data_IF_632621014251
#
_entry.id   IF_632621014251
#
_cell.length_a   1.000
_cell.length_b   1.000
_cell.length_c   1.000
_cell.angle_alpha   90.00
_cell.angle_beta   90.00
_cell.angle_gamma   90.00
#
_symmetry.space_group_name_H-M   'P 1'
#
loop_
_entity.id
_entity.type
_entity.pdbx_description
1 polymer ?
#
# COMPACT_ATOMS: atom_id res chain seq x y z
N UNK A 1 -8.82 3.56 23.71
CA UNK A 1 -7.78 2.46 23.44
C UNK A 1 -6.96 3.07 21.93
N UNK A 2 -8.11 3.05 20.80
CA UNK A 2 -7.23 3.63 19.69
C UNK A 2 -6.18 4.78 19.35
N UNK A 3 -5.18 4.30 18.93
CA UNK A 3 -3.89 6.00 19.10
C UNK A 3 -4.48 6.98 18.51
N UNK A 4 -4.06 7.93 18.45
CA UNK A 4 -4.51 9.24 18.16
C UNK A 4 -3.05 9.42 17.22
N UNK A 5 -2.84 9.40 16.05
CA UNK A 5 -2.11 9.45 15.08
C UNK A 5 -2.15 10.56 14.00
N UNK A 6 -0.93 11.20 14.50
CA UNK A 6 -1.20 12.86 13.54
C UNK A 6 0.30 12.96 12.78
N UNK A 7 0.09 12.97 11.70
CA UNK A 7 1.23 12.95 10.98
C UNK A 7 2.11 14.33 10.84
N UNK A 8 3.75 14.30 10.61
CA UNK A 8 3.81 15.36 11.20
C UNK A 8 4.02 16.44 10.37
N UNK A 9 4.23 17.87 10.16
CA UNK A 9 3.95 18.50 9.39
C UNK A 9 4.47 18.68 8.12
N UNK A 10 5.90 18.29 8.57
CA UNK A 10 7.39 18.73 7.25
C UNK A 10 6.72 17.12 6.47
N UNK A 11 5.55 15.96 7.00
CA UNK A 11 5.70 14.92 6.01
C UNK A 11 4.29 14.45 5.20
N UNK A 12 3.67 16.01 5.70
CA UNK A 12 2.00 15.87 4.97
C UNK A 12 2.40 15.82 3.34
N UNK A 13 3.30 16.77 2.89
CA UNK A 13 3.33 16.19 1.31
C UNK A 13 3.68 14.67 0.84
N UNK A 14 4.66 13.80 1.52
CA UNK A 14 4.71 13.10 1.64
C UNK A 14 3.65 11.88 1.22
N UNK A 15 3.02 12.04 2.86
CA UNK A 15 1.35 11.45 2.87
C UNK A 15 0.58 11.72 1.75
N UNK A 16 0.21 12.72 1.19
CA UNK A 16 -0.48 13.07 -0.25
C UNK A 16 -0.16 12.47 -0.98
N UNK A 17 1.81 12.38 -1.70
CA UNK A 17 1.96 11.77 -2.57
C UNK A 17 1.48 9.58 -2.42
N UNK A 18 2.03 9.63 -1.29
CA UNK A 18 1.93 8.09 -1.08
C UNK A 18 0.27 7.74 -0.97
N UNK A 19 -0.84 9.00 -0.50
CA UNK A 19 -1.98 8.55 -0.90
C UNK A 19 -2.65 8.43 -2.01
N UNK A 20 -2.56 8.82 -2.67
CA UNK A 20 -2.85 8.82 -3.89
C UNK A 20 -2.27 7.27 -4.81
N UNK A 21 -1.41 6.59 -4.16
CA UNK A 21 -0.94 5.43 -5.13
C UNK A 21 -1.87 3.78 -4.15
N UNK A 22 -2.45 4.51 -2.65
CA UNK A 22 -2.90 3.30 -2.61
C UNK A 22 -4.29 3.25 -2.66
N UNK A 23 -4.88 2.14 -2.56
CA UNK A 23 -4.75 0.88 -2.35
C UNK A 23 -3.54 0.31 -3.31
N UNK A 24 -2.42 -0.05 -2.65
CA UNK A 24 -1.48 -0.29 -3.39
C UNK A 24 -1.64 -1.56 -4.56
N UNK A 25 -1.09 -1.27 -5.85
CA UNK A 25 -1.81 -2.25 -7.09
C UNK A 25 -2.54 -1.97 -7.46
N UNK A 26 -3.49 -1.26 -6.93
CA UNK A 26 -4.82 -1.20 -7.94
C UNK A 26 -5.55 0.01 -8.05
N UNK A 27 -4.19 0.98 -8.36
CA UNK A 27 -4.14 2.27 -9.20
C UNK A 27 -3.28 2.28 -10.73
N UNK A 28 -4.08 1.95 -10.98
CA UNK A 28 -3.61 0.96 -12.59
C UNK A 28 -2.27 2.56 -13.08
N UNK A 29 -3.05 3.72 -12.90
CA UNK A 29 -2.08 5.03 -13.35
C UNK A 29 -0.63 4.74 -12.95
N UNK A 30 -0.55 4.75 -11.89
CA UNK A 30 1.08 4.49 -11.12
C UNK A 30 1.39 3.20 -11.94
N UNK A 31 0.84 2.12 -11.94
CA UNK A 31 1.65 0.78 -12.33
C UNK A 31 0.89 0.11 -12.62
N UNK A 32 0.75 -0.62 -13.94
CA UNK A 32 -0.03 -1.12 -14.95
C UNK A 32 0.42 -2.44 -15.61
N UNK A 33 1.60 -1.87 -16.39
CA UNK A 33 2.57 -3.26 -16.71
C UNK A 33 3.33 -3.83 -16.04
N UNK A 34 3.86 -5.30 -16.21
CA UNK A 34 4.72 -6.34 -15.43
C UNK A 34 6.45 -5.38 -15.21
N UNK A 35 6.13 -4.33 -16.04
CA UNK A 35 7.67 -3.97 -16.06
C UNK A 35 7.68 -2.47 -14.97
N UNK A 36 6.23 -2.24 -15.18
CA UNK A 36 5.72 -1.09 -14.12
C UNK A 36 5.74 -1.17 -12.44
N UNK A 37 5.13 -2.83 -12.78
CA UNK A 37 5.00 -3.16 -11.51
C UNK A 37 6.20 -3.65 -10.71
N UNK A 38 7.44 -4.32 -11.63
CA UNK A 38 8.51 -4.48 -11.03
C UNK A 38 9.19 -3.02 -10.50
N UNK A 39 9.65 -2.11 -11.09
CA UNK A 39 9.78 -1.01 -10.83
C UNK A 39 9.79 -0.26 -9.76
N UNK A 40 8.19 -0.53 -9.10
CA UNK A 40 7.74 -0.33 -8.19
C UNK A 40 7.75 -1.06 -6.83
N UNK A 41 8.29 -2.27 -7.29
CA UNK A 41 8.58 -3.43 -6.00
C UNK A 41 9.48 -3.46 -5.53
N UNK A 42 10.46 -3.10 -4.14
CA UNK A 42 11.86 -3.84 -4.14
C UNK A 42 11.78 -5.17 -4.29
N UNK A 43 13.14 -5.28 -4.99
CA UNK A 43 13.30 -7.08 -4.97
C UNK A 43 13.25 -7.81 -4.01
N UNK A 44 13.59 -7.25 -2.62
CA UNK A 44 12.75 -8.45 -1.79
C UNK A 44 11.73 -8.56 -1.37
N UNK A 45 10.79 -7.24 -2.01
CA UNK A 45 9.25 -7.53 -1.33
C UNK A 45 8.62 -8.67 -1.23
N UNK A 46 7.74 -8.56 -0.46
CA UNK A 46 6.66 -9.35 0.13
C UNK A 46 5.45 -8.78 0.82
N UNK A 47 4.53 -9.44 0.74
CA UNK A 47 3.65 -8.70 1.83
C UNK A 47 2.65 -10.38 2.31
N UNK A 48 1.99 -9.65 3.16
CA UNK A 48 1.11 -10.61 4.35
C UNK A 48 -0.68 -10.11 3.79
N UNK A 49 -1.28 -10.95 3.17
CA UNK A 49 -2.47 -10.64 3.49
C UNK A 49 -3.57 -10.50 4.60
N UNK A 50 -4.50 -9.85 4.20
CA UNK A 50 -5.69 -9.75 5.44
C UNK A 50 -6.13 -11.39 5.74
N UNK A 51 -5.96 -12.44 5.62
CA UNK A 51 -6.23 -13.91 5.81
C UNK A 51 -4.95 -14.23 6.64
N UNK A 52 -3.79 -13.60 6.56
CA UNK A 52 -2.19 -14.17 7.51
C UNK A 52 -1.60 -14.79 6.40
N UNK A 53 -2.05 -14.40 5.28
CA UNK A 53 -1.42 -15.34 4.19
C UNK A 53 -0.19 -14.79 3.95
N UNK A 54 0.84 -15.02 3.50
CA UNK A 54 2.45 -14.38 3.23
C UNK A 54 2.31 -14.95 1.82
N UNK A 55 2.62 -13.86 0.56
CA UNK A 55 2.81 -13.32 -0.84
C UNK A 55 4.10 -13.25 -1.18
N UNK A 56 5.24 -13.93 -1.73
CA UNK A 56 6.02 -13.82 -2.17
C UNK A 56 6.12 -12.50 -3.14
N UNK A 57 7.25 -11.55 -3.71
CA UNK A 57 6.85 -10.44 -4.91
C UNK A 57 6.63 -11.25 -6.33
N UNK A 58 7.39 -12.15 -6.76
CA UNK A 58 7.00 -13.58 -7.45
C UNK A 58 5.51 -13.89 -7.80
N UNK A 59 5.00 -14.09 -6.79
CA UNK A 59 3.35 -14.39 -7.01
C UNK A 59 2.49 -13.48 -6.79
N UNK A 60 2.57 -12.16 -6.32
CA UNK A 60 1.90 -10.97 -6.31
C UNK A 60 1.84 -10.52 -7.68
N UNK A 61 3.13 -10.53 -7.99
CA UNK A 61 3.50 -9.98 -9.91
C UNK A 61 2.97 -10.31 -10.50
N UNK A 62 3.15 -12.12 -10.91
CA UNK A 62 2.47 -13.07 -11.41
C UNK A 62 0.97 -12.65 -11.36
N UNK A 63 0.58 -12.64 -10.47
CA UNK A 63 -1.14 -12.06 -10.22
C UNK A 63 -2.11 -11.15 -11.05
N UNK A 64 -0.91 -9.96 -10.79
CA UNK A 64 -1.22 -8.68 -10.93
C UNK A 64 -1.04 -8.85 -12.56
N UNK A 65 -0.12 -9.56 -13.40
CA UNK A 65 0.33 -9.41 -14.24
C UNK A 65 -1.33 -9.70 -15.43
N UNK A 66 -1.72 -11.06 -14.72
CA UNK A 66 -2.64 -11.55 -15.06
C UNK A 66 -3.94 -11.19 -15.58
N UNK A 67 -4.37 -9.46 -14.73
CA UNK A 67 -5.17 -8.53 -14.58
C UNK A 67 -6.25 -9.41 -13.88
N UNK A 68 -5.84 -10.26 -12.61
CA UNK A 68 -6.53 -10.68 -11.65
C UNK A 68 -6.79 -8.95 -10.81
N UNK A 69 -7.08 -8.45 -10.94
CA UNK A 69 -7.50 -7.38 -9.93
C UNK A 69 -9.16 -6.47 -9.84
N UNK A 70 -9.09 -6.15 -8.83
CA UNK A 70 -10.69 -6.44 -8.72
C UNK A 70 -11.41 -5.25 -9.49
N UNK A 71 -13.01 -5.75 -10.21
CA UNK A 71 -13.28 -4.61 -10.92
C UNK A 71 -13.86 -3.62 -10.38
N UNK A 72 -14.65 -3.94 -8.43
CA UNK A 72 -15.05 -2.87 -7.75
C UNK A 72 -14.61 -2.21 -7.27
N UNK A 73 -13.15 -1.87 -7.33
CA UNK A 73 -11.90 -0.63 -6.56
C UNK A 73 -12.58 0.98 -6.70
N UNK A 74 -13.58 1.06 -7.51
CA UNK A 74 -14.71 2.29 -7.52
C UNK A 74 -15.17 2.41 -6.50
N UNK A 75 -15.92 1.37 -6.14
CA UNK A 75 -16.25 1.29 -4.81
C UNK A 75 -15.59 1.10 -3.52
N UNK A 76 -14.36 1.27 -3.16
CA UNK A 76 -13.57 1.13 -2.28
C UNK A 76 -12.93 2.48 -1.58
N UNK A 77 -13.11 2.56 -0.11
CA UNK A 77 -12.72 3.78 0.42
C UNK A 77 -12.05 3.67 1.44
N UNK A 78 -11.18 4.97 1.62
CA UNK A 78 -9.80 4.62 2.49
C UNK A 78 -10.22 5.99 2.98
N UNK A 79 -9.22 6.28 4.09
CA UNK A 79 -9.41 6.47 5.86
C UNK A 79 -8.37 6.50 6.28
N UNK A 80 -8.19 7.66 7.82
CA UNK A 80 -7.27 7.80 8.39
C UNK A 80 -6.25 7.48 8.38
N UNK A 81 -5.20 8.42 7.22
CA UNK A 81 -4.33 8.30 6.27
C UNK A 81 -3.22 8.35 7.69
N UNK A 82 -2.15 7.83 7.96
CA UNK A 82 -0.82 8.44 8.88
C UNK A 82 0.45 7.83 8.13
N UNK A 83 1.20 8.88 7.84
CA UNK A 83 2.61 8.45 7.18
C UNK A 83 3.48 8.85 8.45
N UNK A 84 4.62 7.87 8.65
CA UNK A 84 5.93 8.18 9.49
C UNK A 84 6.98 8.08 9.46
N UNK A 85 7.81 8.55 9.13
CA UNK A 85 9.33 8.39 8.85
C UNK A 85 10.18 7.81 9.35
N UNK A 86 10.66 6.69 8.77
CA UNK A 86 11.29 5.52 9.70
C UNK A 86 12.92 5.45 9.69
N UNK A 87 13.20 6.09 8.37
CA UNK A 87 14.60 6.36 8.35
C UNK A 87 14.71 7.13 7.24
N UNK A 88 15.68 8.00 6.68
CA UNK A 88 15.99 8.62 5.41
C UNK A 88 15.26 8.28 4.31
N UNK A 89 14.10 8.88 3.97
CA UNK A 89 13.37 8.21 2.54
C UNK A 89 12.70 6.78 2.48
N UNK A 90 12.45 6.40 3.80
CA UNK A 90 11.45 5.45 4.00
C UNK A 90 10.42 6.01 5.46
N UNK A 91 9.63 4.96 4.66
CA UNK A 91 7.94 5.79 5.12
C UNK A 91 7.19 4.45 5.67
N UNK A 92 6.21 4.52 7.03
CA UNK A 92 5.45 3.65 6.93
C UNK A 92 3.47 4.96 6.63
N UNK A 93 3.24 3.98 6.04
CA UNK A 93 2.07 4.72 5.38
C UNK A 93 0.71 3.69 6.02
N UNK A 94 0.01 4.40 6.82
CA UNK A 94 -1.10 3.58 7.59
C UNK A 94 -2.90 4.00 7.21
N UNK A 95 -3.53 3.19 6.84
CA UNK A 95 -4.64 3.64 6.76
C UNK A 95 -5.55 2.66 6.94
N UNK A 96 -6.79 3.06 6.70
CA UNK A 96 -8.14 2.21 6.48
C UNK A 96 -8.91 1.86 5.37
N UNK A 97 -9.07 1.11 4.99
CA UNK A 97 -9.81 0.32 3.67
C UNK A 97 -11.03 -0.22 4.28
N UNK A 98 -12.26 0.37 3.32
CA UNK A 98 -13.67 -0.22 3.10
C UNK A 98 -14.03 -0.58 1.78
N UNK A 99 -13.99 -1.84 1.77
CA UNK A 99 -14.28 -2.99 0.56
C UNK A 99 -15.53 -2.82 0.94
N UNK A 100 -16.85 -2.59 0.53
CA UNK A 100 -18.14 -2.90 0.87
C UNK A 100 -18.67 -2.99 2.58
N UNK A 101 -18.83 -3.99 2.62
CA UNK A 101 -18.70 -4.11 4.26
C UNK A 101 -17.41 -4.81 5.04
N UNK A 102 -16.55 -5.23 4.08
CA UNK A 102 -14.89 -5.58 4.54
C UNK A 102 -13.97 -4.26 4.94
N UNK A 103 -13.97 -3.91 6.31
CA UNK A 103 -12.96 -2.96 6.78
C UNK A 103 -11.57 -3.66 7.04
N UNK A 104 -10.30 -3.48 6.99
CA UNK A 104 -8.91 -3.07 6.69
C UNK A 104 -8.10 -2.41 7.30
N UNK A 105 -6.98 -2.85 8.22
CA UNK A 105 -6.50 -1.75 8.40
C UNK A 105 -5.37 -1.91 7.87
N UNK A 106 -4.47 -1.24 6.68
CA UNK A 106 -3.50 -1.52 5.92
C UNK A 106 -1.99 -0.57 6.37
N UNK A 107 -1.06 -1.54 6.09
CA UNK A 107 0.38 -1.04 6.31
C UNK A 107 0.91 -0.96 5.29
N UNK A 108 2.10 -0.08 4.75
CA UNK A 108 2.90 0.28 3.39
C UNK A 108 4.49 0.52 3.72
N UNK A 109 5.36 -0.20 3.56
CA UNK A 109 6.40 0.24 3.36
C UNK A 109 7.09 0.85 2.43
N UNK A 110 7.15 2.52 2.27
CA UNK A 110 7.52 3.04 1.13
C UNK A 110 8.78 3.93 0.96
N UNK A 111 9.76 3.58 0.11
CA UNK A 111 10.93 3.89 -0.04
C UNK A 111 11.38 5.08 -1.72
N UNK A 112 11.45 6.00 -0.96
CA UNK A 112 11.86 7.37 -2.55
C UNK A 112 13.07 6.73 -2.56
N UNK A 113 12.94 6.59 -4.25
CA UNK A 113 14.19 6.16 -4.60
C UNK A 113 14.99 7.53 -5.79
N UNK A 114 15.97 7.58 -6.65
CA UNK A 114 16.16 7.94 -7.49
C UNK A 114 15.03 7.59 -8.83
N UNK A 115 14.92 6.86 -8.90
CA UNK A 115 13.65 6.98 -10.16
C UNK A 115 12.11 6.45 -9.61
N UNK A 116 11.85 6.72 -8.44
CA UNK A 116 10.92 6.64 -7.89
C UNK A 116 10.14 6.00 -6.60
N UNK A 117 9.05 5.85 -6.18
CA UNK A 117 9.09 5.14 -4.88
C UNK A 117 8.55 3.96 -5.38
N UNK A 118 9.13 3.42 -4.10
CA UNK A 118 9.31 2.03 -4.56
C UNK A 118 8.21 1.07 -3.08
N UNK A 119 7.66 0.05 -2.94
CA UNK A 119 6.98 -0.77 -1.95
C UNK A 119 8.21 -1.73 -1.78
N UNK A 120 8.48 -1.88 -0.14
CA UNK A 120 9.01 -3.05 0.78
C UNK A 120 8.35 -4.42 0.93
N UNK A 121 7.24 -3.59 1.82
CA UNK A 121 6.57 -4.45 2.53
C UNK A 121 4.69 -4.05 2.55
N UNK A 122 3.84 -4.79 2.69
CA UNK A 122 2.40 -4.41 2.56
C UNK A 122 2.02 -5.45 3.60
N UNK A 123 0.96 -5.37 4.51
CA UNK A 123 -0.07 -6.06 5.43
C UNK A 123 -1.25 -5.23 5.32
N UNK A 124 -1.78 -6.22 5.33
CA UNK A 124 -3.95 -6.02 5.78
C UNK A 124 -3.70 -6.79 6.76
N UNK A 125 -4.87 -6.03 7.79
CA UNK A 125 -5.34 -6.83 8.89
C UNK A 125 -7.12 -6.45 8.64
N UNK A 126 -8.02 -7.70 9.36
CA UNK A 126 -8.88 -7.52 9.16
C UNK A 126 -9.64 -7.25 10.80
N UNK A 127 -10.53 -5.92 10.45
CA UNK A 127 -10.73 -4.90 11.54
C UNK A 127 -11.58 -5.67 12.23
N UNK A 128 -12.02 -6.70 13.74
CA UNK A 128 -12.53 -7.37 14.40
C UNK A 128 -13.94 -6.32 15.36
N UNK A 129 -14.94 -6.89 15.35
CA UNK A 129 -16.36 -6.28 16.09
C UNK A 129 -15.40 -6.39 17.36
#
# INVERSE_FOLDING_TARGET
MEPKLVTRPEHQGVLEELRRREPVFHRPEFARTRAELEAMTAEDFWEIGASGRRYSRAYVLKTLARGERDAVEDQWQTSDFHCRELARDLYLLTYTLLQGERCTRRATIWQRGSSGWRVLFHQGTIVQD
#
